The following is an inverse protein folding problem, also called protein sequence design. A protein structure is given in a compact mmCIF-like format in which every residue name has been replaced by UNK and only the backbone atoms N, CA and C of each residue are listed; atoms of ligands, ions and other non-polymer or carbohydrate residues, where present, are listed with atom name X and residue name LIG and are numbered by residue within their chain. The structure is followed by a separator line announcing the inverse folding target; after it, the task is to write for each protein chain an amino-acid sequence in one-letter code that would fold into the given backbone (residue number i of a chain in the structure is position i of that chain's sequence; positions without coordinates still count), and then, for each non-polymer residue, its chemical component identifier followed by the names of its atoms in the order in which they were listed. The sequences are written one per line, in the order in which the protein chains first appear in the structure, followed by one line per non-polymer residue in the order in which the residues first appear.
data_IF_233519255359
#
_entry.id   IF_233519255359
#
_cell.length_a   1.000
_cell.length_b   1.000
_cell.length_c   1.000
_cell.angle_alpha   90.00
_cell.angle_beta   90.00
_cell.angle_gamma   90.00
#
_symmetry.space_group_name_H-M   'P 1'
#
loop_
_entity.id
_entity.type
_entity.pdbx_description
1 polymer ?
#
# COMPACT_ATOMS: atom_id res chain seq x y z
N UNK A 1 -5.42 -24.68 -0.99
CA UNK A 1 -5.06 -23.96 -2.15
C UNK A 1 -3.65 -23.75 -1.75
N UNK A 2 -2.50 -24.09 -2.46
CA UNK A 2 -0.98 -23.85 -1.84
C UNK A 2 -0.67 -22.70 -2.82
N UNK A 3 0.20 -22.04 -2.31
CA UNK A 3 1.22 -21.01 -2.65
C UNK A 3 1.70 -21.02 -4.13
N UNK A 4 1.55 -20.29 -4.89
CA UNK A 4 2.21 -20.39 -6.39
C UNK A 4 3.85 -20.48 -6.22
N UNK A 5 4.63 -21.37 -6.37
CA UNK A 5 5.63 -21.91 -6.26
C UNK A 5 6.50 -20.75 -7.19
N UNK A 6 7.48 -19.89 -6.31
CA UNK A 6 8.73 -19.59 -7.18
C UNK A 6 8.93 -18.48 -7.87
N UNK A 7 7.91 -17.33 -8.30
CA UNK A 7 8.47 -16.38 -8.74
C UNK A 7 9.40 -15.43 -8.32
N UNK A 8 10.63 -15.67 -8.23
CA UNK A 8 11.50 -13.95 -7.70
C UNK A 8 11.11 -13.20 -8.15
N UNK A 9 11.02 -12.55 -6.43
CA UNK A 9 10.35 -10.98 -6.68
C UNK A 9 11.31 -10.13 -7.37
N UNK A 10 11.17 -9.34 -8.35
CA UNK A 10 12.01 -8.36 -8.96
C UNK A 10 12.99 -8.01 -7.54
N UNK A 11 14.17 -7.92 -8.43
CA UNK A 11 15.22 -7.34 -7.12
C UNK A 11 14.87 -5.90 -7.43
N UNK A 12 14.29 -4.58 -8.15
CA UNK A 12 14.16 -3.89 -7.64
C UNK A 12 12.64 -3.51 -7.03
N UNK A 13 11.47 -4.29 -7.09
CA UNK A 13 10.93 -4.67 -5.95
C UNK A 13 11.14 -4.55 -4.34
N UNK A 14 12.74 -5.50 -4.12
CA UNK A 14 13.07 -5.84 -3.09
C UNK A 14 13.63 -4.35 -2.78
N UNK A 15 14.30 -3.85 -3.27
CA UNK A 15 15.39 -2.97 -2.95
C UNK A 15 14.38 -1.74 -2.70
N UNK A 16 13.05 -1.50 -3.70
CA UNK A 16 12.52 -0.07 -3.06
C UNK A 16 11.59 -0.88 -1.49
N UNK A 17 11.25 -1.53 -1.40
CA UNK A 17 10.52 -2.33 -0.01
C UNK A 17 11.45 -1.91 0.75
N UNK A 18 12.50 -2.46 0.87
CA UNK A 18 13.80 -2.03 2.15
C UNK A 18 13.93 -0.56 2.03
N UNK A 19 13.76 0.08 1.09
CA UNK A 19 14.24 1.68 0.84
C UNK A 19 12.87 2.23 2.15
N UNK A 20 11.86 1.77 1.36
CA UNK A 20 10.15 2.41 1.98
C UNK A 20 10.34 1.87 4.08
N UNK A 21 11.25 0.44 4.27
CA UNK A 21 11.61 0.00 5.40
C UNK A 21 12.06 0.78 5.80
N UNK A 22 13.33 1.38 5.71
CA UNK A 22 14.74 2.13 6.10
C UNK A 22 13.97 3.64 6.36
N UNK A 23 13.12 4.02 5.47
CA UNK A 23 12.30 5.44 5.44
C UNK A 23 10.96 5.31 6.67
N UNK A 24 10.66 4.21 6.86
CA UNK A 24 9.68 4.33 7.79
C UNK A 24 9.70 4.94 9.25
N UNK A 25 11.23 4.30 9.38
CA UNK A 25 11.89 4.40 11.12
C UNK A 25 11.46 3.67 11.57
N UNK A 26 10.35 2.67 11.72
CA UNK A 26 9.32 1.28 12.07
C UNK A 26 10.30 0.13 11.63
N UNK A 27 11.15 -0.74 12.51
CA UNK A 27 11.49 -2.04 12.44
C UNK A 27 10.69 -3.06 11.89
N UNK A 28 9.34 -2.93 12.75
CA UNK A 28 7.92 -3.44 12.60
C UNK A 28 6.88 -3.49 11.28
N UNK A 29 7.43 -2.83 10.86
CA UNK A 29 6.50 -1.78 9.54
C UNK A 29 5.91 -3.17 8.66
N UNK A 30 7.21 -4.10 8.04
CA UNK A 30 7.06 -5.13 7.34
C UNK A 30 5.28 -5.97 7.81
N UNK A 31 6.20 -5.96 9.55
CA UNK A 31 5.23 -7.49 10.04
C UNK A 31 3.66 -6.43 10.45
N UNK A 32 3.38 -4.98 10.25
CA UNK A 32 2.36 -4.35 10.45
C UNK A 32 1.55 -4.75 9.59
N UNK A 33 2.29 -4.52 8.08
CA UNK A 33 1.87 -4.89 6.57
C UNK A 33 0.69 -5.95 6.42
N UNK A 34 2.14 -6.45 6.67
CA UNK A 34 1.65 -8.27 7.03
C UNK A 34 0.51 -8.97 7.37
N UNK A 35 0.16 -8.37 8.98
CA UNK A 35 -1.03 -8.55 9.72
C UNK A 35 -2.25 -7.50 9.39
N UNK A 36 -2.04 -6.62 8.99
CA UNK A 36 -3.56 -5.87 8.10
C UNK A 36 -3.89 -6.54 7.15
N UNK A 37 -3.06 -7.76 6.21
CA UNK A 37 -3.63 -8.47 5.43
C UNK A 37 -3.96 -9.51 6.18
N UNK A 38 -3.52 -10.18 6.75
CA UNK A 38 -3.87 -11.37 7.17
C UNK A 38 -5.45 -10.95 8.30
N UNK A 39 -5.64 -9.93 8.91
CA UNK A 39 -6.72 -10.11 10.09
C UNK A 39 -7.63 -9.26 8.98
N UNK A 40 -7.45 -9.36 7.68
CA UNK A 40 -8.37 -8.30 6.26
C UNK A 40 -8.81 -7.43 6.52
N UNK A 41 -8.18 -6.14 7.19
CA UNK A 41 -7.87 -4.90 7.68
C UNK A 41 -6.94 -4.24 6.34
N UNK A 42 -6.21 -4.95 5.49
CA UNK A 42 -5.71 -4.31 4.46
C UNK A 42 -6.14 -5.50 3.28
N UNK A 43 -6.19 -4.45 1.63
CA UNK A 43 -5.61 -5.64 0.40
C UNK A 43 -4.88 -5.08 -0.16
N UNK A 44 -4.09 -6.02 -0.25
CA UNK A 44 -2.82 -6.10 -1.61
C UNK A 44 -3.29 -5.75 -3.04
N UNK A 45 -3.48 -5.07 -3.83
CA UNK A 45 -3.55 -4.89 -5.13
C UNK A 45 -2.45 -5.01 -5.86
N UNK A 46 -2.52 -5.97 -6.82
CA UNK A 46 -0.93 -6.01 -7.64
C UNK A 46 -1.63 -5.05 -8.65
N UNK A 47 -0.16 -4.46 -9.00
CA UNK A 47 0.29 -3.79 -10.19
C UNK A 47 1.05 -4.42 -11.40
N UNK A 48 1.01 -3.91 -12.47
CA UNK A 48 2.17 -4.51 -13.44
C UNK A 48 3.37 -4.54 -13.64
N UNK A 49 4.11 -3.36 -12.07
CA UNK A 49 4.98 -3.16 -12.06
C UNK A 49 5.23 -2.92 -10.64
N UNK A 50 4.75 -3.67 -9.81
CA UNK A 50 4.81 -3.44 -8.28
C UNK A 50 3.71 -4.04 -7.72
N UNK A 51 3.04 -3.54 -6.74
CA UNK A 51 2.07 -3.83 -5.79
C UNK A 51 1.53 -2.61 -4.78
N UNK A 52 0.07 -2.29 -4.02
CA UNK A 52 -0.33 -1.32 -3.20
C UNK A 52 -0.97 -2.37 -2.14
N UNK A 53 -0.74 -1.80 -0.89
CA UNK A 53 -1.16 -2.15 0.14
C UNK A 53 -2.58 -1.19 0.65
N UNK A 54 -3.86 -1.03 0.47
CA UNK A 54 -4.76 -0.36 0.89
C UNK A 54 -5.42 -1.00 2.38
N UNK A 55 -5.34 0.47 3.13
CA UNK A 55 -6.13 -0.13 4.46
C UNK A 55 -7.40 0.92 4.90
N UNK A 56 -8.16 0.39 4.81
CA UNK A 56 -9.33 1.52 5.07
C UNK A 56 -9.48 1.52 6.81
N UNK A 57 -9.39 2.71 7.26
CA UNK A 57 -9.73 3.47 8.61
C UNK A 57 -10.61 4.56 8.50
N UNK A 58 -11.11 4.52 9.98
CA UNK A 58 -11.90 6.08 10.70
C UNK A 58 -11.36 6.87 10.72
N UNK A 59 -11.05 8.51 10.62
CA UNK A 59 -10.39 9.73 10.94
C UNK A 59 -10.77 9.06 12.83
N UNK A 60 -10.71 10.51 13.43
CA UNK A 60 -10.87 10.67 14.91
C UNK A 60 -12.63 11.11 14.82
N UNK A 61 -13.06 11.82 13.82
CA UNK A 61 -14.48 12.15 13.42
C UNK A 61 -15.23 11.48 12.91
N UNK A 62 -14.61 10.49 12.90
CA UNK A 62 -16.06 9.09 12.55
C UNK A 62 -15.81 8.83 11.12
N UNK A 63 -15.25 10.02 9.87
CA UNK A 63 -15.12 10.21 8.46
C UNK A 63 -14.18 8.78 8.25
N UNK A 64 -14.60 7.98 7.24
CA UNK A 64 -13.52 6.93 6.46
C UNK A 64 -13.22 7.37 5.46
N UNK A 65 -11.51 7.45 5.32
CA UNK A 65 -10.73 7.47 4.23
C UNK A 65 -10.11 5.94 4.54
N UNK A 66 -9.33 5.79 3.08
CA UNK A 66 -7.82 4.75 2.54
C UNK A 66 -6.81 5.28 2.78
N UNK A 67 -5.76 4.32 3.59
CA UNK A 67 -4.46 4.63 4.13
C UNK A 67 -3.94 3.68 2.84
N UNK A 68 -3.02 4.40 2.05
CA UNK A 68 -1.83 3.65 1.51
C UNK A 68 -0.76 3.41 2.33
N UNK A 69 -0.59 2.24 3.20
CA UNK A 69 -0.16 1.55 4.03
C UNK A 69 0.94 1.38 3.25
N UNK A 70 1.40 1.09 2.00
CA UNK A 70 2.72 0.68 1.40
C UNK A 70 2.31 0.33 -0.44
N UNK A 71 3.20 1.24 -1.16
CA UNK A 71 3.11 1.03 -2.53
C UNK A 71 4.72 1.39 -2.24
N UNK A 72 4.88 -0.21 -4.02
CA UNK A 72 6.26 -0.62 -3.99
C UNK A 72 5.99 -0.65 -5.80
N UNK A 73 6.96 0.05 -6.42
CA UNK A 73 6.13 0.15 -7.89
C UNK A 73 7.32 0.26 -8.69
N UNK A 74 8.30 -0.29 -9.76
CA UNK A 74 9.49 -0.02 -10.15
C UNK A 74 9.51 0.67 -11.71
N UNK A 75 8.12 1.26 -12.09
CA UNK A 75 8.35 2.01 -12.96
C UNK A 75 8.67 3.76 -12.17
N UNK A 76 8.65 4.98 -13.12
CA UNK A 76 8.47 6.08 -13.16
C UNK A 76 6.99 6.57 -12.56
N UNK A 77 7.04 8.10 -12.18
CA UNK A 77 5.53 8.40 -11.62
C UNK A 77 4.20 7.60 -11.17
N UNK A 78 4.37 6.71 -10.45
CA UNK A 78 3.80 5.61 -9.90
C UNK A 78 2.48 5.80 -9.11
N UNK A 79 2.88 6.49 -8.65
CA UNK A 79 1.03 7.85 -8.00
C UNK A 79 0.95 7.95 -8.84
N UNK A 80 1.17 9.16 -10.33
CA UNK A 80 0.79 9.69 -10.89
C UNK A 80 -0.10 8.83 -11.71
N UNK A 81 -0.05 7.42 -12.17
CA UNK A 81 -0.37 6.06 -12.64
C UNK A 81 -1.56 5.58 -11.82
N UNK A 82 -0.98 5.15 -10.47
CA UNK A 82 -2.06 4.09 -9.93
C UNK A 82 -3.21 5.28 -8.92
N UNK A 83 -2.96 6.55 -9.18
CA UNK A 83 -3.74 7.74 -8.47
C UNK A 83 -5.18 7.41 -8.61
N UNK A 84 -5.75 7.29 -9.95
CA UNK A 84 -7.26 7.35 -10.53
C UNK A 84 -7.43 5.88 -9.90
N UNK A 85 -6.87 4.85 -9.91
CA UNK A 85 -7.39 3.87 -9.27
C UNK A 85 -7.54 3.58 -7.48
N UNK A 86 -6.49 4.28 -6.93
CA UNK A 86 -6.40 4.73 -5.51
C UNK A 86 -8.15 5.53 -5.43
N UNK A 87 -8.21 6.47 -5.56
CA UNK A 87 -9.31 6.98 -5.92
C UNK A 87 -10.57 6.18 -6.10
N UNK A 88 -10.71 5.24 -6.89
CA UNK A 88 -11.61 4.55 -7.23
C UNK A 88 -12.45 3.76 -5.83
N UNK A 89 -11.03 2.96 -5.71
CA UNK A 89 -11.12 2.18 -4.63
C UNK A 89 -11.86 2.62 -3.06
N UNK A 90 -10.93 3.99 -2.72
CA UNK A 90 -11.27 4.85 -1.68
C UNK A 90 -12.74 5.12 -2.07
N UNK A 91 -13.40 5.42 -3.16
CA UNK A 91 -14.39 5.52 -2.81
C UNK A 91 -15.76 4.50 -2.93
N UNK A 92 -14.97 3.38 -3.06
CA UNK A 92 -15.50 1.76 -2.91
C UNK A 92 -15.74 1.52 -1.51
N UNK A 93 -14.59 1.61 -0.87
CA UNK A 93 -14.11 1.70 0.50
C UNK A 93 -15.36 2.50 1.28
N UNK A 94 -15.97 3.64 0.75
CA UNK A 94 -16.64 4.36 1.41
C UNK A 94 -15.80 5.63 1.67
N UNK A 95 -14.84 5.80 1.76
CA UNK A 95 -13.36 6.41 1.75
C UNK A 95 -13.80 8.07 1.13
N UNK A 96 -13.38 9.35 1.75
CA UNK A 96 -13.59 10.78 1.42
C UNK A 96 -12.15 11.16 1.03
N UNK A 97 -11.33 10.39 1.64
CA UNK A 97 -9.78 10.88 0.78
C UNK A 97 -8.80 9.98 1.02
N UNK A 98 -7.47 10.12 0.66
CA UNK A 98 -6.70 8.80 0.96
C UNK A 98 -5.51 9.12 1.17
N UNK A 99 -5.05 8.67 2.16
CA UNK A 99 -3.72 8.83 2.81
C UNK A 99 -2.18 8.34 2.46
N UNK A 100 -1.24 8.69 2.29
CA UNK A 100 0.02 7.89 1.73
C UNK A 100 0.97 8.02 2.86
N UNK A 101 0.94 6.77 3.89
CA UNK A 101 2.21 6.33 4.69
C UNK A 101 3.61 5.68 3.91
N UNK A 102 3.86 6.11 2.38
CA UNK A 102 4.95 5.40 1.88
C UNK A 102 6.22 6.82 2.09
N UNK A 103 7.28 6.06 1.11
CA UNK A 103 8.38 7.61 1.42
C UNK A 103 8.07 8.26 1.24
N UNK A 104 6.66 8.99 0.61
CA UNK A 104 6.22 10.03 0.71
C UNK A 104 5.43 10.26 1.04
N UNK A 105 4.86 10.86 2.61
CA UNK A 105 3.88 11.11 3.05
C UNK A 105 3.37 12.59 2.49
N UNK A 106 1.84 12.16 2.38
CA UNK A 106 0.54 13.14 2.04
C UNK A 106 -0.82 12.78 1.78
N UNK A 107 -1.49 13.39 1.23
CA UNK A 107 -2.84 13.67 1.24
C UNK A 107 -3.62 13.97 -0.26
N UNK A 108 -4.32 13.24 -0.65
CA UNK A 108 -4.51 13.77 -2.49
C UNK A 108 -6.29 14.27 -1.81
#
# INVERSE_FOLDING_TARGET
MAPVSGERMDDRILRYMQRVVRNSRNPEFMNEVKDACLKKQAFCFEAPDGFLVLRSVLSDDGIPYVLVLLGVCTGSKSVERYLPEVKTLTRLAGGRWAEFHTARRGFI
#
